data_IF_741578466873
#
_entry.id   IF_741578466873
#
_cell.length_a   1.000
_cell.length_b   1.000
_cell.length_c   1.000
_cell.angle_alpha   90.00
_cell.angle_beta   90.00
_cell.angle_gamma   90.00
#
_symmetry.space_group_name_H-M   'P 1'
#
loop_
_entity.id
_entity.type
_entity.pdbx_description
1 polymer ?
#
# COMPACT_ATOMS: atom_id res chain seq x y z
N UNK A 1 7.30 -12.12 -30.25
CA UNK A 1 8.33 -11.46 -30.15
C UNK A 1 8.30 -10.78 -29.21
N UNK A 2 9.39 -11.49 -27.83
CA UNK A 2 9.51 -10.62 -26.20
C UNK A 2 9.86 -9.38 -26.94
N UNK A 3 9.70 -8.22 -26.73
CA UNK A 3 9.99 -6.91 -26.39
C UNK A 3 10.62 -6.77 -25.28
N UNK A 4 12.20 -6.65 -25.20
CA UNK A 4 13.18 -6.16 -24.47
C UNK A 4 12.85 -4.95 -23.62
N UNK A 5 11.77 -5.65 -22.77
CA UNK A 5 10.77 -4.11 -21.84
C UNK A 5 11.66 -3.73 -21.11
N UNK A 6 13.11 -4.46 -20.81
CA UNK A 6 14.07 -3.87 -19.83
C UNK A 6 14.87 -2.41 -20.80
N UNK A 7 14.70 -2.65 -21.88
CA UNK A 7 15.79 -1.07 -22.61
C UNK A 7 14.17 -0.01 -22.09
N UNK A 8 13.88 0.03 -21.60
CA UNK A 8 12.37 1.35 -21.20
C UNK A 8 12.87 1.72 -19.79
N UNK A 9 13.21 0.20 -19.51
CA UNK A 9 13.70 0.63 -17.81
C UNK A 9 14.78 1.52 -17.58
N UNK A 10 14.97 2.49 -16.46
CA UNK A 10 15.75 3.27 -16.03
C UNK A 10 16.37 2.46 -14.59
N UNK A 11 17.19 2.09 -14.12
CA UNK A 11 17.95 1.56 -13.12
C UNK A 11 19.02 1.89 -12.71
N UNK A 12 19.27 1.83 -11.59
CA UNK A 12 20.72 2.21 -11.03
C UNK A 12 21.23 0.69 -10.66
N UNK A 13 22.32 -0.16 -11.07
CA UNK A 13 22.53 -1.36 -10.38
C UNK A 13 23.71 -1.42 -9.05
N UNK A 14 23.25 -0.24 -8.47
CA UNK A 14 24.38 -0.04 -7.09
C UNK A 14 22.77 -0.21 -6.23
N UNK A 15 23.13 -1.10 -5.23
CA UNK A 15 22.16 -1.20 -3.90
C UNK A 15 22.62 -0.46 -2.56
N UNK A 16 23.18 0.48 -3.00
CA UNK A 16 23.88 1.82 -1.77
C UNK A 16 23.68 2.79 -2.34
N UNK A 17 23.73 3.92 -1.78
CA UNK A 17 24.18 5.22 -1.89
C UNK A 17 24.26 6.15 -0.81
N UNK A 18 24.61 7.31 -0.92
CA UNK A 18 25.23 8.06 0.12
C UNK A 18 24.24 9.42 -0.04
N UNK A 19 24.27 10.08 0.96
CA UNK A 19 23.19 11.68 0.94
C UNK A 19 22.97 12.09 2.09
N UNK A 20 23.39 13.38 2.16
CA UNK A 20 23.44 14.41 3.37
C UNK A 20 21.99 14.11 3.94
N UNK A 21 21.49 13.92 4.92
CA UNK A 21 20.43 13.73 6.17
C UNK A 21 19.97 15.32 6.84
N UNK A 22 20.78 16.17 6.35
CA UNK A 22 20.77 17.32 6.71
C UNK A 22 20.50 18.31 5.25
N UNK A 23 20.56 17.86 4.27
CA UNK A 23 20.66 17.95 2.72
C UNK A 23 19.09 18.97 2.80
N UNK A 24 18.97 19.90 2.27
CA UNK A 24 18.08 20.66 1.78
C UNK A 24 16.72 19.22 0.80
N UNK A 25 15.47 19.40 1.51
CA UNK A 25 14.42 18.76 0.28
C UNK A 25 14.30 19.33 -1.09
N UNK A 26 14.36 18.94 -1.47
CA UNK A 26 14.28 19.12 -3.41
C UNK A 26 12.97 19.40 -3.67
N UNK A 27 12.04 18.49 -2.86
CA UNK A 27 10.98 18.15 -3.37
C UNK A 27 10.26 17.56 -3.00
N UNK A 28 8.87 17.95 -2.50
CA UNK A 28 7.60 17.20 -2.06
C UNK A 28 6.55 16.57 -2.77
N UNK A 29 6.02 15.38 -2.80
CA UNK A 29 4.25 15.23 -2.56
C UNK A 29 3.81 15.17 -1.39
N UNK A 30 2.41 14.67 -1.75
CA UNK A 30 1.75 14.71 -0.84
C UNK A 30 1.86 13.46 0.58
N UNK A 31 2.49 12.76 0.54
CA UNK A 31 2.93 12.11 0.86
C UNK A 31 4.54 11.52 1.58
N UNK A 32 5.55 11.85 0.23
CA UNK A 32 7.13 11.50 0.12
C UNK A 32 7.22 12.83 0.28
N UNK A 33 8.84 12.84 0.88
CA UNK A 33 9.65 14.20 0.20
C UNK A 33 10.90 13.36 0.10
N UNK A 34 11.87 14.66 -0.73
CA UNK A 34 12.88 14.05 -1.76
C UNK A 34 13.94 14.74 -0.92
N UNK A 35 15.24 13.73 -1.39
CA UNK A 35 16.59 14.41 -0.80
C UNK A 35 17.06 14.00 -1.98
N UNK A 36 18.46 14.62 -2.36
CA UNK A 36 19.37 14.01 -3.51
C UNK A 36 20.44 13.30 -2.97
N UNK A 37 20.79 12.62 -3.65
CA UNK A 37 21.91 11.36 -2.95
C UNK A 37 22.87 11.27 -4.60
N UNK A 38 23.63 10.62 -3.82
CA UNK A 38 24.60 9.80 -5.11
C UNK A 38 24.22 8.08 -4.33
N UNK A 39 24.32 7.43 -5.87
CA UNK A 39 25.05 6.09 -6.05
C UNK A 39 26.30 6.04 -5.74
N UNK A 40 26.95 4.75 -5.35
CA UNK A 40 28.57 4.55 -5.13
C UNK A 40 29.37 4.64 -6.54
N UNK A 41 28.76 4.20 -7.10
CA UNK A 41 29.15 4.87 -8.58
C UNK A 41 29.01 6.46 -9.15
N UNK A 42 28.79 7.21 -8.32
CA UNK A 42 28.61 8.55 -8.52
C UNK A 42 27.41 9.17 -8.92
N UNK A 43 26.58 8.66 -9.72
CA UNK A 43 25.71 9.13 -10.69
C UNK A 43 24.30 9.32 -9.06
N UNK A 44 23.73 10.48 -10.08
CA UNK A 44 22.92 11.16 -8.74
C UNK A 44 21.49 10.43 -8.62
N UNK A 45 20.85 10.36 -7.32
CA UNK A 45 19.50 9.49 -7.16
C UNK A 45 18.84 10.83 -6.57
N UNK A 46 17.09 10.06 -6.29
CA UNK A 46 16.51 10.56 -5.49
C UNK A 46 15.81 9.77 -4.38
N UNK A 47 16.74 9.95 -3.02
CA UNK A 47 15.53 9.13 -2.19
C UNK A 47 14.65 9.89 -1.33
N UNK A 48 13.45 8.82 -1.38
CA UNK A 48 12.25 9.32 -1.23
C UNK A 48 11.73 8.61 0.47
N UNK A 49 11.40 9.67 1.13
CA UNK A 49 10.84 9.16 2.49
C UNK A 49 9.68 9.74 2.73
N UNK A 50 9.17 8.51 3.55
CA UNK A 50 7.66 9.37 4.13
C UNK A 50 8.09 10.31 4.67
N UNK A 51 6.69 11.44 4.69
CA UNK A 51 6.71 12.34 5.55
C UNK A 51 6.32 11.86 6.99
N UNK A 52 6.95 12.50 8.49
CA UNK A 52 6.25 11.93 9.15
C UNK A 52 4.59 12.30 9.59
N UNK A 53 4.32 11.25 10.14
CA UNK A 53 2.98 11.03 10.82
C UNK A 53 1.80 10.58 9.38
N UNK A 54 2.61 10.06 7.91
CA UNK A 54 1.51 9.61 7.38
C UNK A 54 1.66 8.07 7.38
N UNK A 55 0.41 7.30 7.50
CA UNK A 55 0.23 5.94 8.13
C UNK A 55 -0.30 5.30 7.13
N UNK A 56 0.85 5.11 5.97
CA UNK A 56 1.08 3.88 5.12
C UNK A 56 1.45 2.53 5.75
N UNK A 57 0.75 1.49 5.05
CA UNK A 57 1.07 0.60 5.26
C UNK A 57 3.26 0.50 4.40
N UNK A 58 3.45 -0.57 5.43
CA UNK A 58 4.75 -0.90 4.59
C UNK A 58 5.18 -1.55 3.64
N UNK A 59 4.12 -1.31 2.97
CA UNK A 59 4.04 -1.96 1.63
C UNK A 59 4.14 -0.75 0.23
N UNK A 60 3.28 0.40 0.84
CA UNK A 60 3.52 1.69 0.02
C UNK A 60 4.52 1.95 -1.44
N UNK A 61 6.01 1.53 -0.40
CA UNK A 61 6.66 1.37 -1.61
C UNK A 61 7.01 0.31 -2.49
N UNK A 62 6.59 -0.90 -1.99
CA UNK A 62 6.44 -2.24 -3.19
C UNK A 62 5.37 -1.48 -3.80
N UNK A 63 4.04 -1.17 -3.77
CA UNK A 63 3.03 -0.62 -4.50
C UNK A 63 3.72 0.38 -5.47
N UNK A 64 4.84 1.61 -5.36
CA UNK A 64 5.46 2.51 -6.32
C UNK A 64 6.13 1.18 -7.15
N UNK A 65 7.06 0.02 -6.94
CA UNK A 65 8.06 -0.68 -7.37
C UNK A 65 7.18 -1.26 -8.62
N UNK A 66 5.84 -1.92 -8.32
CA UNK A 66 5.18 -2.91 -8.54
C UNK A 66 4.26 -2.26 -9.55
N UNK A 67 3.99 -0.72 -9.47
CA UNK A 67 3.29 0.33 -10.84
C UNK A 67 4.62 0.67 -11.68
N UNK A 68 5.78 0.35 -11.45
CA UNK A 68 6.81 0.78 -12.37
C UNK A 68 7.09 -0.57 -13.28
N UNK A 69 6.97 -1.91 -12.86
CA UNK A 69 7.38 -2.82 -12.80
C UNK A 69 5.93 -3.42 -13.59
N UNK A 70 4.53 -3.01 -13.72
CA UNK A 70 3.76 -3.10 -14.48
C UNK A 70 3.21 -2.14 -16.18
N UNK A 71 3.68 -1.18 -15.43
CA UNK A 71 3.87 0.34 -16.99
C UNK A 71 4.80 -0.42 -18.18
N UNK A 72 5.82 -1.25 -17.36
CA UNK A 72 6.74 -1.35 -18.55
C UNK A 72 6.59 -2.05 -20.06
N UNK A 73 5.19 -2.98 -19.89
CA UNK A 73 4.70 -3.39 -21.06
C UNK A 73 4.29 -2.54 -22.14
N UNK A 74 3.49 -1.66 -20.99
CA UNK A 74 2.68 -0.81 -21.91
C UNK A 74 3.71 0.46 -22.44
N UNK A 75 4.39 1.39 -21.80
CA UNK A 75 5.54 1.79 -22.56
C UNK A 75 6.38 1.14 -23.62
N UNK A 76 6.94 0.20 -23.68
CA UNK A 76 7.52 -0.70 -24.74
C UNK A 76 6.41 -1.01 -26.06
N UNK A 77 4.98 -1.72 -25.40
CA UNK A 77 4.33 -1.61 -26.96
C UNK A 77 3.75 0.02 -27.36
N UNK A 78 3.75 1.10 -26.46
CA UNK A 78 3.26 2.07 -26.96
C UNK A 78 4.65 2.75 -28.29
N UNK A 79 5.94 2.35 -27.42
CA UNK A 79 6.83 2.70 -28.56
C UNK A 79 6.89 2.07 -30.17
N UNK A 80 6.30 0.45 -30.16
CA UNK A 80 6.02 -0.19 -31.14
C UNK A 80 5.18 0.48 -32.12
N UNK A 81 4.07 1.07 -31.26
CA UNK A 81 2.94 1.72 -31.69
C UNK A 81 3.29 3.21 -32.38
N UNK A 82 3.68 3.84 -31.84
CA UNK A 82 4.69 4.94 -32.52
C UNK A 82 5.84 5.05 -33.59
N UNK A 83 5.94 3.41 -33.38
CA UNK A 83 7.15 3.30 -34.83
C UNK A 83 6.11 2.76 -35.85
N UNK A 84 5.53 2.09 -35.79
CA UNK A 84 4.72 2.11 -37.11
C UNK A 84 3.53 3.03 -37.39
N UNK A 85 2.66 3.88 -36.59
CA UNK A 85 2.24 4.77 -37.29
C UNK A 85 2.64 6.15 -37.56
N UNK A 86 3.72 6.84 -36.60
CA UNK A 86 4.75 7.84 -36.88
C UNK A 86 6.03 7.24 -37.49
N UNK A 87 6.19 6.84 -38.33
CA UNK A 87 7.48 6.47 -38.86
C UNK A 87 8.45 7.12 -38.77
N UNK A 88 8.03 8.85 -39.53
CA UNK A 88 9.18 9.93 -39.30
C UNK A 88 9.57 10.41 -37.64
N UNK A 89 8.85 9.58 -37.07
CA UNK A 89 9.16 10.25 -35.18
C UNK A 89 9.83 8.77 -35.11
N UNK A 90 9.70 8.60 -35.49
CA UNK A 90 10.63 6.77 -35.18
C UNK A 90 12.03 7.11 -34.22
N UNK A 91 12.28 6.97 -33.07
CA UNK A 91 13.48 7.62 -32.58
C UNK A 91 13.57 8.70 -32.47
N UNK A 92 12.39 9.75 -32.33
CA UNK A 92 12.43 11.14 -31.59
C UNK A 92 11.65 10.97 -30.35
N UNK A 93 11.22 10.29 -30.50
CA UNK A 93 10.05 10.07 -29.35
C UNK A 93 10.59 8.91 -28.38
N UNK A 94 10.83 9.07 -27.22
CA UNK A 94 11.60 8.19 -26.23
C UNK A 94 11.09 8.26 -24.92
N UNK A 95 10.81 7.12 -24.22
CA UNK A 95 10.06 7.20 -22.95
C UNK A 95 10.80 5.89 -21.74
N UNK A 96 11.53 6.66 -21.00
CA UNK A 96 12.15 5.40 -20.21
C UNK A 96 11.38 5.89 -18.50
N UNK A 97 11.51 4.77 -18.18
CA UNK A 97 11.01 4.63 -16.63
C UNK A 97 12.09 4.34 -15.65
N UNK A 98 11.89 5.32 -14.98
CA UNK A 98 12.60 5.32 -13.62
C UNK A 98 11.99 3.86 -12.64
N UNK A 99 12.65 2.96 -12.29
CA UNK A 99 12.66 1.38 -11.92
C UNK A 99 13.40 1.67 -10.22
N UNK A 100 12.44 2.13 -9.39
CA UNK A 100 12.92 2.54 -7.86
C UNK A 100 13.11 1.44 -6.97
N UNK A 101 13.95 1.10 -6.33
CA UNK A 101 14.11 0.10 -4.80
C UNK A 101 14.13 0.87 -3.75
N UNK A 102 13.12 -0.25 -3.34
CA UNK A 102 13.10 -0.33 -1.53
C UNK A 102 14.44 -0.54 -0.76
N UNK A 103 14.42 0.63 -0.31
CA UNK A 103 15.96 0.28 1.10
C UNK A 103 15.49 0.62 2.19
N UNK A 104 16.55 -0.14 3.14
CA UNK A 104 16.34 0.43 4.43
C UNK A 104 17.35 0.92 4.94
N UNK A 105 17.38 2.36 6.07
CA UNK A 105 18.75 2.87 6.25
C UNK A 105 18.97 2.16 7.15
N UNK A 106 20.70 2.14 6.84
CA UNK A 106 21.17 1.02 7.80
C UNK A 106 22.52 2.05 8.76
N UNK A 107 22.15 4.01 8.15
CA UNK A 107 23.31 4.44 9.06
C UNK A 107 22.48 4.95 10.48
N UNK A 108 23.03 5.08 11.50
CA UNK A 108 22.62 5.58 12.79
C UNK A 108 22.00 7.25 12.74
N UNK A 109 20.76 7.00 13.76
CA UNK A 109 20.12 8.89 13.30
C UNK A 109 18.97 8.21 13.32
N UNK A 110 17.59 9.53 13.19
CA UNK A 110 16.55 9.40 13.22
C UNK A 110 15.99 8.66 12.34
N UNK A 111 16.16 8.38 10.80
CA UNK A 111 15.72 7.63 10.28
C UNK A 111 16.02 5.88 10.15
N UNK A 112 17.11 5.93 11.22
CA UNK A 112 17.75 4.31 11.34
C UNK A 112 16.54 3.48 11.04
N UNK A 113 16.77 2.36 10.17
CA UNK A 113 15.37 1.43 9.92
C UNK A 113 14.43 1.68 9.27
N UNK A 114 14.04 3.26 8.87
CA UNK A 114 12.95 3.69 7.84
C UNK A 114 13.27 3.07 6.71
N UNK A 115 12.32 2.49 5.82
CA UNK A 115 12.63 1.86 4.46
C UNK A 115 12.68 3.18 3.69
N UNK A 116 13.07 3.25 2.93
CA UNK A 116 12.95 5.05 1.27
C UNK A 116 12.99 4.16 0.13
N UNK A 117 12.71 4.98 -0.92
CA UNK A 117 12.49 4.86 -2.08
C UNK A 117 13.78 5.21 -2.93
N UNK A 118 14.59 4.34 -3.43
CA UNK A 118 15.82 5.20 -4.03
C UNK A 118 15.76 4.94 -5.68
N UNK A 119 16.21 6.14 -6.87
CA UNK A 119 15.72 5.44 -7.85
C UNK A 119 16.55 6.77 -8.85
N UNK A 120 17.06 6.97 -9.90
CA UNK A 120 17.59 7.74 -10.89
C UNK A 120 16.83 8.98 -10.66
N UNK A 121 18.04 10.41 -10.26
CA UNK A 121 17.54 11.56 -10.08
C UNK A 121 17.29 11.56 -11.50
N UNK A 122 16.48 12.85 -11.29
CA UNK A 122 15.19 13.21 -12.87
C UNK A 122 15.30 14.99 -12.79
N UNK A 123 16.54 15.79 -13.68
CA UNK A 123 15.90 16.91 -13.10
C UNK A 123 14.76 17.66 -13.84
N UNK A 124 14.51 19.03 -13.48
CA UNK A 124 13.63 19.07 -13.87
C UNK A 124 11.44 18.50 -13.80
N UNK A 125 11.96 18.06 -12.91
CA UNK A 125 10.57 17.40 -12.86
C UNK A 125 9.38 18.12 -12.69
N UNK A 126 8.88 17.18 -13.26
CA UNK A 126 7.03 18.19 -13.72
C UNK A 126 6.07 16.95 -13.46
N UNK A 127 4.56 17.59 -13.63
CA UNK A 127 3.54 16.19 -14.09
C UNK A 127 2.89 16.50 -15.10
N UNK A 128 2.43 15.50 -15.69
CA UNK A 128 1.90 15.91 -17.15
C UNK A 128 0.67 15.77 -17.45
N UNK A 129 -0.13 14.65 -16.38
CA UNK A 129 -1.25 14.44 -15.79
C UNK A 129 -1.71 13.73 -14.99
N UNK A 130 -2.32 13.53 -14.49
CA UNK A 130 -2.87 12.78 -13.26
C UNK A 130 -4.09 11.83 -12.89
N UNK A 131 -3.47 11.19 -11.67
CA UNK A 131 -4.92 9.91 -11.51
C UNK A 131 -6.45 10.77 -11.22
N UNK A 132 -6.55 11.75 -11.03
CA UNK A 132 -7.80 12.82 -10.86
C UNK A 132 -7.84 13.34 -12.57
N UNK A 133 -7.28 13.02 -13.30
CA UNK A 133 -7.75 13.00 -15.20
C UNK A 133 -7.55 15.02 -15.10
N UNK A 134 -6.31 15.31 -14.47
CA UNK A 134 -5.72 16.52 -15.05
C UNK A 134 -4.80 16.31 -16.33
N UNK A 135 -4.66 17.35 -17.25
CA UNK A 135 -3.77 17.04 -18.31
C UNK A 135 -3.12 17.82 -18.52
N UNK A 136 -1.78 17.90 -19.07
CA UNK A 136 -0.93 18.82 -19.58
C UNK A 136 -1.02 18.79 -20.56
N UNK A 137 -1.62 19.89 -21.74
CA UNK A 137 -1.69 19.87 -23.18
C UNK A 137 -0.56 20.00 -24.13
N UNK A 138 0.19 20.32 -23.44
CA UNK A 138 1.49 20.22 -23.98
C UNK A 138 2.50 19.20 -24.44
N UNK A 139 2.14 18.38 -23.01
CA UNK A 139 2.65 16.55 -23.11
C UNK A 139 1.79 15.50 -24.16
N UNK A 140 1.33 16.31 -24.97
CA UNK A 140 0.84 15.11 -25.80
C UNK A 140 1.25 13.65 -26.01
N UNK A 141 2.42 13.22 -25.90
CA UNK A 141 2.79 11.82 -25.92
C UNK A 141 2.73 11.42 -24.67
N UNK A 142 2.47 12.20 -23.89
CA UNK A 142 1.90 11.14 -22.19
C UNK A 142 0.76 11.01 -22.32
N UNK A 143 0.00 11.84 -22.62
CA UNK A 143 -1.18 11.86 -22.70
C UNK A 143 -2.08 10.50 -23.55
N UNK A 144 -1.12 10.66 -24.94
CA UNK A 144 -1.34 9.45 -25.63
C UNK A 144 -1.02 8.11 -25.27
N UNK A 145 0.34 8.00 -24.36
CA UNK A 145 0.80 7.14 -23.74
C UNK A 145 -0.55 6.24 -22.45
N UNK A 146 -1.05 7.68 -22.37
CA UNK A 146 -2.27 7.29 -20.78
C UNK A 146 -3.67 6.39 -21.89
N UNK A 147 -3.79 7.08 -23.08
CA UNK A 147 -4.97 6.52 -23.65
C UNK A 147 -4.77 5.32 -24.36
N UNK A 148 -3.52 4.96 -24.63
CA UNK A 148 -2.62 3.75 -25.25
C UNK A 148 -3.00 2.62 -24.01
N UNK A 149 -2.72 3.15 -22.84
CA UNK A 149 -2.77 1.96 -22.14
C UNK A 149 -4.40 1.13 -21.91
N UNK A 150 -4.93 2.23 -21.74
CA UNK A 150 -6.32 2.05 -21.63
C UNK A 150 -6.97 1.15 -22.90
N UNK A 151 -6.70 1.87 -23.77
CA UNK A 151 -6.99 0.96 -25.04
C UNK A 151 -5.84 -0.44 -25.40
N UNK A 152 -5.14 -1.20 -25.28
CA UNK A 152 -4.38 -1.81 -24.96
C UNK A 152 -4.89 -3.15 -24.42
N UNK A 153 -5.19 -2.62 -22.95
CA UNK A 153 -5.87 -3.58 -21.99
C UNK A 153 -6.86 -3.72 -21.86
N UNK A 154 -7.62 -3.23 -23.44
CA UNK A 154 -9.54 -3.41 -23.30
C UNK A 154 -9.64 -3.02 -22.57
N UNK A 155 -9.57 -1.52 -21.98
CA UNK A 155 -10.42 -0.68 -21.12
C UNK A 155 -10.55 -1.21 -19.49
N UNK A 156 -9.76 -1.93 -19.24
CA UNK A 156 -9.54 -2.65 -17.47
C UNK A 156 -8.19 -2.11 -16.87
N UNK A 157 -7.34 -1.11 -17.70
CA UNK A 157 -6.04 -0.66 -16.60
C UNK A 157 -5.75 0.71 -17.47
N UNK A 158 -5.30 1.88 -17.11
CA UNK A 158 -5.18 2.85 -17.32
C UNK A 158 -3.67 3.65 -16.85
N UNK A 159 -2.55 3.28 -17.23
CA UNK A 159 -1.22 4.22 -16.82
C UNK A 159 -1.57 5.91 -16.92
N UNK A 160 -1.46 6.23 -15.22
CA UNK A 160 -2.04 7.78 -15.60
C UNK A 160 -0.72 8.91 -14.41
N UNK A 161 -1.11 9.42 -13.85
CA UNK A 161 0.08 10.49 -12.86
C UNK A 161 1.22 10.55 -13.43
N UNK A 162 1.56 10.50 -15.13
CA UNK A 162 2.83 10.46 -15.67
C UNK A 162 3.45 12.00 -15.29
N UNK A 163 5.08 11.53 -14.79
CA UNK A 163 5.18 12.85 -14.14
C UNK A 163 6.49 12.41 -14.09
N UNK A 164 7.68 13.32 -13.88
CA UNK A 164 9.32 13.50 -14.22
C UNK A 164 9.86 14.32 -15.23
N UNK A 165 11.07 14.09 -15.97
CA UNK A 165 11.66 14.91 -16.70
C UNK A 165 10.99 14.87 -18.04
N UNK A 166 11.19 15.92 -18.92
CA UNK A 166 10.79 16.16 -20.56
C UNK A 166 11.82 16.76 -21.24
N UNK A 167 12.22 16.39 -22.12
CA UNK A 167 13.21 17.40 -23.23
C UNK A 167 12.66 17.33 -24.42
N UNK A 168 11.71 18.35 -24.54
CA UNK A 168 10.57 17.88 -25.90
C UNK A 168 10.33 16.88 -26.23
N UNK A 169 10.23 15.52 -26.84
CA UNK A 169 9.31 14.56 -27.03
C UNK A 169 9.94 13.31 -26.26
N UNK A 170 11.33 13.32 -25.73
CA UNK A 170 12.08 12.25 -24.78
C UNK A 170 11.42 12.71 -22.76
N UNK A 171 11.19 11.57 -22.45
CA UNK A 171 10.47 10.81 -21.27
C UNK A 171 11.30 10.45 -20.64
N UNK A 172 11.91 11.23 -19.16
CA UNK A 172 12.14 9.93 -18.08
C UNK A 172 11.05 10.12 -17.26
N UNK A 173 10.11 8.90 -16.72
CA UNK A 173 8.95 9.21 -15.88
C UNK A 173 9.91 8.65 -14.62
N UNK A 174 8.57 8.83 -13.64
CA UNK A 174 8.66 8.37 -12.12
C UNK A 174 7.89 8.15 -11.28
N UNK A 175 7.57 7.77 -10.54
CA UNK A 175 6.36 7.71 -9.80
C UNK A 175 4.88 7.10 -10.23
N UNK A 176 4.86 6.45 -11.30
CA UNK A 176 3.53 6.15 -12.53
C UNK A 176 2.26 5.37 -11.56
N UNK A 177 1.31 5.58 -11.86
CA UNK A 177 -0.29 5.22 -11.38
C UNK A 177 -0.36 4.37 -12.38
N UNK A 178 -1.04 2.64 -12.11
CA UNK A 178 -1.92 2.29 -12.57
C UNK A 178 -3.24 2.17 -12.37
N UNK A 179 -4.75 2.69 -12.53
CA UNK A 179 -5.71 2.52 -12.32
C UNK A 179 -6.32 1.22 -12.90
N UNK A 180 -7.13 0.09 -11.65
CA UNK A 180 -7.46 -0.80 -12.64
C UNK A 180 -8.82 -1.57 -12.05
N UNK A 181 -9.52 -2.01 -12.43
CA UNK A 181 -11.18 -1.91 -12.58
C UNK A 181 -11.19 -2.68 -10.98
N UNK A 182 -10.10 -3.40 -10.15
CA UNK A 182 -10.14 -3.91 -9.29
C UNK A 182 -9.13 -3.64 -8.00
N UNK A 183 -8.95 -1.84 -8.82
CA UNK A 183 -7.87 -1.60 -7.28
C UNK A 183 -6.87 -2.13 -6.85
N UNK A 184 -5.73 -2.87 -7.86
CA UNK A 184 -5.08 -3.74 -7.28
C UNK A 184 -3.77 -3.14 -7.25
N UNK A 185 -3.23 -1.43 -7.98
CA UNK A 185 -2.29 -1.27 -7.80
C UNK A 185 -2.10 0.12 -6.41
N UNK A 186 -2.41 -0.42 -5.48
CA UNK A 186 -2.34 0.67 -4.08
C UNK A 186 -2.87 1.60 -3.83
N UNK A 187 -3.00 2.79 -3.06
CA UNK A 187 -3.73 3.60 -2.67
C UNK A 187 -3.94 4.88 -3.88
N UNK A 188 -2.99 4.65 -4.72
CA UNK A 188 -3.72 6.01 -5.98
C UNK A 188 -4.35 5.29 -6.90
N UNK A 189 -5.07 3.85 -6.95
CA UNK A 189 -5.65 3.15 -7.97
C UNK A 189 -7.29 3.25 -7.53
N UNK A 190 -7.48 4.71 -8.33
CA UNK A 190 -8.93 5.56 -8.17
C UNK A 190 -10.03 3.90 -8.56
N UNK A 191 -9.82 3.05 -9.56
CA UNK A 191 -10.50 1.65 -9.72
C UNK A 191 -10.73 2.72 -11.44
N UNK A 192 -12.35 1.61 -11.37
CA UNK A 192 -13.31 1.97 -12.61
C UNK A 192 -13.51 3.82 -12.57
N UNK A 193 -13.85 4.38 -11.92
CA UNK A 193 -14.58 5.80 -11.74
C UNK A 193 -13.06 6.19 -11.84
N UNK A 194 -11.82 6.44 -11.74
CA UNK A 194 -10.66 6.94 -11.87
C UNK A 194 -10.76 6.73 -13.83
N UNK A 195 -10.72 5.59 -13.80
CA UNK A 195 -10.92 5.29 -15.76
C UNK A 195 -11.66 5.97 -16.16
N UNK A 196 -12.79 5.99 -15.55
CA UNK A 196 -13.78 6.99 -16.15
C UNK A 196 -13.94 8.25 -16.24
N UNK A 197 -13.60 8.88 -15.15
CA UNK A 197 -12.94 9.87 -15.04
C UNK A 197 -12.12 10.77 -16.11
N UNK A 198 -10.90 9.76 -16.04
CA UNK A 198 -9.85 9.89 -17.52
C UNK A 198 -10.90 10.08 -18.72
N UNK A 199 -11.19 9.09 -19.37
CA UNK A 199 -12.32 8.98 -20.08
C UNK A 199 -13.38 10.17 -20.51
N UNK A 200 -13.59 10.62 -19.47
CA UNK A 200 -14.64 11.97 -19.80
C UNK A 200 -13.75 13.18 -19.61
N UNK A 201 -12.35 13.29 -19.22
CA UNK A 201 -11.69 14.45 -19.79
C UNK A 201 -10.45 14.57 -20.13
N UNK A 202 -9.75 13.21 -21.44
CA UNK A 202 -9.27 13.02 -21.99
C UNK A 202 -9.71 13.63 -23.49
N UNK A 203 -8.54 14.58 -24.24
CA UNK A 203 -9.02 14.86 -25.62
C UNK A 203 -7.70 14.42 -26.13
N UNK A 204 -8.23 13.68 -27.31
CA UNK A 204 -7.19 13.06 -28.43
C UNK A 204 -6.13 14.11 -28.96
N UNK A 205 -4.95 13.89 -28.89
CA UNK A 205 -4.26 14.48 -29.22
C UNK A 205 -3.23 13.35 -30.44
N UNK A 206 -2.20 14.38 -30.99
CA UNK A 206 -1.52 14.09 -32.62
C UNK A 206 -1.11 12.66 -32.55
N UNK A 207 -1.08 11.96 -31.14
CA UNK A 207 -0.22 10.94 -30.89
C UNK A 207 -1.50 9.81 -30.71
N UNK A 208 -2.73 10.05 -30.37
CA UNK A 208 -3.48 9.14 -29.77
C UNK A 208 -4.11 8.69 -31.09
N UNK A 209 -4.40 7.39 -31.74
CA UNK A 209 -5.40 6.69 -32.98
C UNK A 209 -6.73 7.05 -32.52
N UNK A 210 -7.73 7.33 -33.57
CA UNK A 210 -8.89 7.66 -33.75
C UNK A 210 -10.22 6.02 -33.38
N UNK A 211 -9.13 5.01 -33.26
CA UNK A 211 -9.59 3.70 -33.35
C UNK A 211 -9.17 2.97 -32.00
N UNK A 212 -8.78 3.88 -31.12
CA UNK A 212 -8.57 3.62 -29.59
C UNK A 212 -9.71 3.52 -29.02
N UNK A 213 -9.97 2.78 -27.85
CA UNK A 213 -10.91 2.73 -27.14
C UNK A 213 -11.41 3.88 -26.36
N UNK A 214 -12.34 4.02 -26.56
CA UNK A 214 -13.30 5.10 -25.43
C UNK A 214 -14.15 4.61 -24.45
N UNK A 215 -14.37 5.41 -23.80
CA UNK A 215 -15.60 5.13 -23.04
C UNK A 215 -16.80 6.14 -23.41
N UNK A 216 -17.68 5.82 -23.74
CA UNK A 216 -18.94 6.43 -24.82
C UNK A 216 -19.93 6.77 -23.11
N UNK A 217 -19.97 7.76 -22.60
CA UNK A 217 -21.26 8.59 -22.06
C UNK A 217 -20.10 8.41 -20.43
N UNK A 218 -18.58 8.43 -20.77
CA UNK A 218 -18.17 8.83 -19.27
C UNK A 218 -18.39 10.10 -18.44
N UNK A 219 -18.56 9.53 -17.18
CA UNK A 219 -18.62 10.81 -16.39
C UNK A 219 -17.72 11.35 -15.60
N UNK A 220 -17.68 12.82 -15.30
CA UNK A 220 -16.30 13.35 -14.84
C UNK A 220 -17.18 12.85 -13.23
N UNK A 221 -16.48 12.02 -12.46
CA UNK A 221 -16.44 12.02 -10.92
C UNK A 221 -15.64 12.38 -9.90
N UNK A 222 -14.75 13.04 -10.57
CA UNK A 222 -14.05 13.63 -9.78
C UNK A 222 -13.51 14.93 -10.31
N UNK A 223 -12.88 16.06 -9.59
CA UNK A 223 -12.62 17.41 -10.20
C UNK A 223 -10.63 17.14 -10.62
N UNK A 224 -10.86 17.26 -11.81
CA UNK A 224 -9.22 17.09 -12.37
C UNK A 224 -8.11 17.87 -11.34
N UNK A 225 -7.12 17.58 -11.08
CA UNK A 225 -6.35 18.45 -10.13
C UNK A 225 -4.64 18.07 -10.47
N UNK A 226 -3.82 18.77 -10.71
CA UNK A 226 -2.65 17.83 -10.51
C UNK A 226 -1.72 18.13 -9.59
N UNK A 227 -2.37 16.90 -8.86
CA UNK A 227 -1.72 16.67 -8.00
C UNK A 227 -2.17 15.00 -7.81
N UNK A 228 -1.68 14.00 -6.83
CA UNK A 228 -2.40 12.75 -6.57
C UNK A 228 -3.17 12.59 -6.27
N UNK A 229 -4.06 12.10 -6.41
CA UNK A 229 -5.27 11.46 -5.62
C UNK A 229 -5.32 10.43 -4.95
N UNK A 230 -6.04 9.86 -3.96
CA UNK A 230 -5.98 8.71 -3.31
C UNK A 230 -7.04 8.55 -2.79
N UNK A 231 -7.14 6.82 -3.07
CA UNK A 231 -8.50 6.12 -1.90
C UNK A 231 -8.81 6.18 -0.97
N UNK A 232 -7.89 6.58 0.06
CA UNK A 232 -7.98 6.34 1.65
C UNK A 232 -8.57 8.12 1.68
N UNK A 233 -10.05 8.06 2.19
CA UNK A 233 -10.90 9.44 2.89
C UNK A 233 -9.34 10.05 3.34
N UNK A 234 -8.86 10.85 3.32
CA UNK A 234 -7.89 12.25 4.07
C UNK A 234 -9.06 12.81 4.91
N UNK A 235 -9.21 12.14 6.05
CA UNK A 235 -10.02 12.98 7.58
C UNK A 235 -9.59 14.59 6.67
N UNK A 236 -10.39 14.86 6.69
CA UNK A 236 -10.39 16.00 6.89
C UNK A 236 -9.29 16.98 8.03
N UNK A 237 -8.13 17.64 7.68
CA UNK A 237 -7.83 18.88 8.34
C UNK A 237 -8.90 18.63 9.75
N UNK A 238 -8.44 18.33 10.81
CA UNK A 238 -8.74 18.41 12.14
C UNK A 238 -7.94 19.33 12.75
N UNK A 239 -7.98 20.39 12.85
CA UNK A 239 -7.59 21.60 14.22
C UNK A 239 -6.63 20.92 15.40
N UNK A 240 -5.45 21.52 15.89
CA UNK A 240 -5.03 20.64 16.59
C UNK A 240 -5.53 20.56 18.26
N UNK A 241 -6.01 19.25 17.97
CA UNK A 241 -5.82 18.69 19.61
C UNK A 241 -6.60 17.24 19.29
N UNK A 242 -6.08 15.96 18.75
CA UNK A 242 -6.44 15.02 19.16
C UNK A 242 -6.13 13.58 17.89
N UNK A 243 -4.96 13.30 17.76
CA UNK A 243 -3.90 12.05 16.64
C UNK A 243 -4.37 11.50 17.54
N UNK A 244 -5.10 10.53 16.79
CA UNK A 244 -5.29 9.07 17.07
C UNK A 244 -4.91 8.27 15.86
N UNK A 245 -3.83 7.96 15.98
CA UNK A 245 -3.03 7.01 14.47
C UNK A 245 -3.72 5.37 14.41
N UNK A 246 -4.53 5.08 13.42
CA UNK A 246 -5.49 3.48 13.05
C UNK A 246 -4.23 2.60 12.43
N UNK A 247 -3.63 1.51 12.42
CA UNK A 247 -2.95 0.63 11.43
C UNK A 247 -3.90 -0.92 11.18
N UNK A 248 -3.59 -1.38 9.98
CA UNK A 248 -4.49 -2.80 10.04
C UNK A 248 -3.01 -3.74 9.69
N UNK A 249 -3.02 -4.85 11.32
CA UNK A 249 -1.65 -5.25 10.94
C UNK A 249 -2.86 -7.19 11.25
N UNK A 250 -1.85 -8.02 11.20
CA UNK A 250 -1.55 -9.11 11.90
C UNK A 250 -1.93 -9.11 13.29
N UNK A 251 -2.05 -10.23 13.93
CA UNK A 251 -2.43 -10.10 15.56
C UNK A 251 -1.01 -10.69 16.05
N UNK A 252 -0.43 -11.63 14.90
CA UNK A 252 0.92 -12.19 14.73
C UNK A 252 2.33 -11.15 14.89
N UNK A 253 1.73 -9.97 14.17
CA UNK A 253 2.92 -8.65 14.30
C UNK A 253 2.58 -8.41 15.44
N UNK A 254 2.18 -8.10 16.51
CA UNK A 254 2.03 -7.51 17.80
C UNK A 254 2.84 -8.32 18.61
N UNK A 255 3.45 -7.74 19.70
CA UNK A 255 4.10 -8.26 20.97
C UNK A 255 3.37 -7.80 21.87
N UNK A 256 3.40 -8.85 22.96
CA UNK A 256 2.71 -8.33 24.22
C UNK A 256 4.12 -7.50 25.04
N UNK A 257 3.16 -6.80 25.70
CA UNK A 257 4.15 -6.07 26.65
C UNK A 257 4.71 -6.55 28.03
N UNK A 258 3.39 -7.82 28.65
CA UNK A 258 3.24 -8.71 29.53
C UNK A 258 3.92 -9.90 29.29
N UNK A 259 4.71 -10.75 30.21
CA UNK A 259 4.60 -12.13 30.28
C UNK A 259 3.44 -13.26 30.47
N UNK A 260 2.74 -12.58 31.21
CA UNK A 260 1.27 -13.12 31.91
C UNK A 260 -0.03 -12.06 31.88
N UNK A 261 -1.20 -12.92 31.67
CA UNK A 261 -2.59 -12.19 31.40
C UNK A 261 -3.64 -13.25 32.31
N UNK A 262 -4.72 -12.61 32.61
CA UNK A 262 -5.49 -13.95 33.69
C UNK A 262 -6.43 -13.70 32.42
N UNK A 263 -7.12 -14.99 32.33
CA UNK A 263 -7.75 -15.88 31.49
C UNK A 263 -9.28 -14.81 31.47
N UNK A 264 -9.63 -14.29 32.26
CA UNK A 264 -10.15 -13.46 32.06
C UNK A 264 -10.77 -12.07 32.08
N UNK A 265 -11.76 -11.45 31.23
CA UNK A 265 -12.09 -9.88 31.15
C UNK A 265 -13.02 -9.24 32.41
N UNK A 266 -12.79 -8.43 32.66
CA UNK A 266 -13.64 -7.28 33.05
C UNK A 266 -15.06 -8.20 33.81
N UNK A 267 -15.69 -8.28 32.47
CA UNK A 267 -17.00 -8.11 32.15
C UNK A 267 -17.38 -9.93 32.95
N UNK A 268 -16.15 -10.64 33.28
CA UNK A 268 -16.14 -12.25 33.43
C UNK A 268 -15.46 -13.28 32.30
N UNK A 269 -16.16 -13.15 31.22
CA UNK A 269 -15.90 -13.88 30.10
C UNK A 269 -14.27 -14.36 30.07
N UNK A 270 -14.47 -15.18 29.35
CA UNK A 270 -12.90 -15.87 29.29
C UNK A 270 -12.59 -15.66 27.63
N UNK A 271 -11.15 -15.58 28.05
CA UNK A 271 -10.17 -15.29 26.27
C UNK A 271 -11.15 -16.43 25.47
N UNK A 272 -11.43 -17.95 25.74
CA UNK A 272 -12.05 -18.88 25.09
C UNK A 272 -13.40 -18.17 24.73
N UNK A 273 -14.01 -17.68 26.04
CA UNK A 273 -15.68 -17.66 25.19
C UNK A 273 -15.62 -16.59 24.24
N UNK A 274 -14.98 -15.58 24.30
CA UNK A 274 -14.63 -14.31 23.78
C UNK A 274 -14.38 -14.92 22.37
N UNK A 275 -13.39 -15.88 21.85
CA UNK A 275 -13.15 -16.05 20.62
C UNK A 275 -14.41 -16.58 19.92
N UNK A 276 -15.03 -17.89 20.90
CA UNK A 276 -15.94 -18.33 20.54
C UNK A 276 -16.70 -17.70 20.10
N UNK A 277 -17.28 -16.15 20.67
CA UNK A 277 -18.62 -15.35 19.89
C UNK A 277 -18.08 -14.71 18.78
N UNK A 278 -16.40 -14.23 18.56
CA UNK A 278 -16.36 -13.25 17.78
C UNK A 278 -16.48 -14.40 16.62
N UNK A 279 -16.06 -16.10 16.48
CA UNK A 279 -16.08 -16.71 15.82
C UNK A 279 -17.46 -17.92 15.01
N UNK A 280 -18.01 -16.79 15.71
CA UNK A 280 -19.70 -17.19 15.55
C UNK A 280 -20.51 -15.82 15.08
N UNK A 281 -19.47 -15.68 15.04
CA UNK A 281 -20.29 -14.13 15.06
C UNK A 281 -21.48 -13.41 15.74
N UNK A 282 -21.21 -14.08 16.52
CA UNK A 282 -22.56 -13.36 17.67
C UNK A 282 -22.42 -11.76 18.28
N UNK A 283 -21.11 -11.48 18.24
CA UNK A 283 -20.58 -10.69 18.81
C UNK A 283 -19.05 -10.08 17.09
N UNK A 284 -19.69 -8.64 16.97
CA UNK A 284 -18.58 -7.55 15.55
C UNK A 284 -17.13 -7.44 16.33
N UNK A 285 -16.15 -7.45 15.77
CA UNK A 285 -15.20 -7.21 15.89
C UNK A 285 -14.88 -5.60 16.39
N UNK A 286 -15.98 -5.27 16.23
CA UNK A 286 -16.12 -3.29 16.93
C UNK A 286 -16.26 -3.53 18.04
N UNK A 287 -17.31 -4.61 18.54
CA UNK A 287 -17.74 -4.68 19.63
C UNK A 287 -16.57 -5.19 21.08
N UNK A 288 -15.83 -5.37 20.68
CA UNK A 288 -14.09 -5.28 21.26
C UNK A 288 -13.44 -4.19 21.20
N UNK A 289 -13.26 -3.84 22.27
CA UNK A 289 -12.67 -2.11 22.31
C UNK A 289 -11.19 -2.15 22.33
N UNK A 290 -11.11 -0.94 21.00
CA UNK A 290 -9.75 -1.11 19.84
C UNK A 290 -8.67 -1.21 21.13
N UNK A 291 -7.76 -2.27 20.60
CA UNK A 291 -6.31 -2.84 20.80
C UNK A 291 -5.43 -1.14 20.47
N UNK A 292 -4.74 -0.97 21.70
CA UNK A 292 -3.60 0.07 21.81
C UNK A 292 -2.70 -0.26 21.85
N UNK A 293 -2.01 -0.43 20.92
CA UNK A 293 -0.45 -0.36 20.10
C UNK A 293 0.53 0.72 20.30
N UNK A 294 1.88 0.65 20.78
CA UNK A 294 2.93 1.36 20.81
C UNK A 294 4.00 1.12 19.61
N UNK A 295 4.71 1.80 19.40
CA UNK A 295 5.56 1.77 18.31
C UNK A 295 7.11 1.90 19.16
N UNK A 296 7.48 0.94 19.36
CA UNK A 296 9.10 0.85 19.67
C UNK A 296 10.12 0.44 19.01
N UNK A 297 11.47 1.09 19.09
CA UNK A 297 12.30 1.08 17.97
C UNK A 297 12.25 1.40 16.84
N UNK A 298 11.30 2.09 16.90
CA UNK A 298 10.57 2.13 14.69
C UNK A 298 10.09 1.71 13.94
N UNK A 299 10.00 0.05 14.65
CA UNK A 299 9.04 -0.71 13.77
C UNK A 299 8.61 -1.51 14.98
N UNK A 300 9.11 -1.81 15.66
CA UNK A 300 8.16 -2.91 16.55
C UNK A 300 6.80 -2.45 18.08
N UNK A 301 5.88 -3.37 17.04
CA UNK A 301 4.96 -3.20 17.51
C UNK A 301 4.34 -3.81 18.75
N UNK A 302 3.92 -3.04 20.17
CA UNK A 302 3.01 -3.53 21.69
C UNK A 302 2.30 -3.23 22.09
N UNK A 303 1.42 -3.92 22.60
CA UNK A 303 0.52 -3.86 22.97
C UNK A 303 0.04 -4.07 24.15
N UNK A 304 -0.65 -2.46 24.60
CA UNK A 304 -0.99 -2.22 26.01
C UNK A 304 -2.21 -3.59 26.12
N UNK A 305 -3.12 -3.62 25.40
CA UNK A 305 -4.13 -4.37 25.60
C UNK A 305 -3.81 -6.17 25.21
N UNK A 306 -2.87 -6.54 26.25
CA UNK A 306 -2.33 -7.82 26.33
C UNK A 306 -3.80 -9.46 25.87
N UNK A 307 -4.12 -8.79 26.63
CA UNK A 307 -5.78 -10.13 26.94
C UNK A 307 -6.80 -9.75 25.36
N UNK A 308 -6.77 -8.52 25.15
CA UNK A 308 -7.32 -8.49 23.65
C UNK A 308 -6.75 -9.33 22.57
N UNK A 309 -5.52 -8.56 22.58
CA UNK A 309 -4.83 -9.04 21.42
C UNK A 309 -4.06 -10.62 21.53
N UNK A 310 -4.58 -11.67 22.70
CA UNK A 310 -4.48 -12.94 23.04
C UNK A 310 -5.69 -13.64 21.79
N UNK A 311 -6.88 -13.21 22.08
CA UNK A 311 -7.74 -13.37 21.45
C UNK A 311 -7.67 -13.14 19.90
N UNK A 312 -7.25 -12.20 19.68
CA UNK A 312 -7.11 -11.96 18.01
C UNK A 312 -5.84 -12.92 17.19
N UNK A 313 -5.10 -13.18 18.26
CA UNK A 313 -3.70 -14.45 17.78
C UNK A 313 -4.62 -15.42 17.92
N UNK A 314 -5.45 -16.22 18.45
CA UNK A 314 -6.12 -17.67 18.83
C UNK A 314 -7.11 -17.21 17.56
N UNK A 315 -7.61 -16.10 16.94
CA UNK A 315 -8.41 -16.36 16.45
C UNK A 315 -8.00 -16.24 14.63
N UNK A 316 -6.89 -15.57 15.05
CA UNK A 316 -5.77 -15.49 13.72
C UNK A 316 -5.47 -16.89 13.34
N UNK A 317 -4.68 -17.59 14.19
CA UNK A 317 -4.42 -19.08 14.21
C UNK A 317 -5.94 -20.66 13.55
N UNK A 318 -7.00 -19.48 13.99
CA UNK A 318 -8.02 -20.69 13.73
C UNK A 318 -8.52 -20.42 12.36
N UNK A 319 -7.74 -19.59 11.63
CA UNK A 319 -8.16 -18.63 10.28
C UNK A 319 -9.53 -18.58 10.24
N UNK A 320 -9.80 -17.69 11.72
CA UNK A 320 -11.28 -17.14 11.57
C UNK A 320 -11.56 -15.87 10.94
N UNK A 321 -9.78 -14.81 11.27
CA UNK A 321 -9.62 -13.34 10.66
C UNK A 321 -8.20 -13.93 9.88
N UNK A 322 -7.72 -12.09 9.60
CA UNK A 322 -6.90 -12.38 8.67
C UNK A 322 -6.05 -11.32 9.11
N UNK A 323 -6.62 -9.68 9.40
CA UNK A 323 -6.07 -8.88 9.79
C UNK A 323 -7.06 -7.69 10.84
N UNK A 324 -5.88 -7.36 11.97
CA UNK A 324 -7.01 -6.76 12.94
C UNK A 324 -6.74 -4.73 12.55
N UNK A 325 -7.93 -3.94 13.26
CA UNK A 325 -7.62 -2.68 13.50
C UNK A 325 -7.09 -2.39 14.82
N UNK A 326 -5.70 -1.41 14.88
CA UNK A 326 -5.64 -0.94 16.14
C UNK A 326 -5.16 0.26 15.98
N UNK A 327 -5.35 0.44 17.38
CA UNK A 327 -4.65 2.11 17.82
C UNK A 327 -3.65 2.21 17.89
N UNK A 328 -2.41 3.09 17.16
CA UNK A 328 -1.20 3.43 17.18
C UNK A 328 -0.89 4.76 18.31
N UNK A 329 -0.45 4.40 19.18
CA UNK A 329 -0.69 5.64 19.95
C UNK A 329 1.18 5.98 20.23
N UNK A 330 1.92 7.23 19.62
CA UNK A 330 2.90 7.68 20.12
C UNK A 330 3.44 7.27 21.78
N UNK A 331 4.49 6.95 22.32
CA UNK A 331 5.17 6.15 23.52
C UNK A 331 5.00 7.23 24.97
N UNK A 332 5.63 8.43 23.91
CA UNK A 332 5.60 9.56 25.11
C UNK A 332 3.87 9.87 25.71
N UNK A 333 2.53 9.65 24.89
CA UNK A 333 1.33 9.98 25.63
C UNK A 333 0.99 8.34 26.58
N UNK A 334 1.76 7.64 26.44
CA UNK A 334 1.07 6.30 27.43
C UNK A 334 2.54 5.59 27.83
N UNK A 335 3.48 6.53 28.03
CA UNK A 335 4.50 6.45 28.69
C UNK A 335 4.58 5.57 29.99
N UNK A 336 3.44 6.24 30.81
CA UNK A 336 3.60 5.55 32.18
C UNK A 336 2.71 4.24 32.17
N UNK A 337 1.68 4.09 31.67
CA UNK A 337 1.32 3.18 30.87
C UNK A 337 1.89 1.66 30.28
N UNK A 338 2.78 2.34 29.73
CA UNK A 338 3.67 1.44 28.94
C UNK A 338 4.55 1.00 29.67
N UNK A 339 5.20 1.52 30.81
CA UNK A 339 6.00 1.22 31.65
C UNK A 339 5.75 0.14 32.79
N UNK A 340 4.25 0.49 33.18
CA UNK A 340 3.45 -0.19 33.77
C UNK A 340 3.45 -1.50 33.47
N UNK A 341 3.13 -1.82 31.80
CA UNK A 341 2.84 -2.74 31.55
C UNK A 341 3.89 -3.87 31.08
N UNK A 342 5.25 -3.13 30.91
CA UNK A 342 6.48 -3.76 30.13
C UNK A 342 7.09 -4.02 30.95
N UNK A 343 7.59 -6.02 30.39
CA UNK A 343 8.24 -6.46 31.56
C UNK A 343 9.46 -7.22 31.04
N UNK A 344 10.58 -6.37 29.95
CA UNK A 344 11.43 -6.66 29.25
C UNK A 344 11.32 -8.05 28.18
N UNK A 345 10.28 -8.88 28.69
CA UNK A 345 10.22 -10.07 27.40
C UNK A 345 10.11 -9.57 25.72
N UNK A 346 10.66 -10.48 25.55
CA UNK A 346 10.51 -10.41 23.75
C UNK A 346 9.48 -10.20 23.20
N UNK A 347 8.57 -10.63 23.97
CA UNK A 347 6.42 -10.67 24.10
C UNK A 347 6.35 -11.38 22.82
N UNK A 348 7.15 -12.14 22.27
CA UNK A 348 6.32 -13.24 21.35
C UNK A 348 5.14 -14.31 21.81
N UNK A 349 5.40 -14.31 22.88
CA UNK A 349 4.46 -15.62 23.56
C UNK A 349 3.59 -14.72 25.12
N UNK A 350 2.46 -15.27 25.41
CA UNK A 350 2.24 -14.39 26.34
C UNK A 350 1.32 -16.14 27.56
N UNK A 351 1.72 -16.64 28.87
CA UNK A 351 1.33 -17.05 29.68
C UNK A 351 -0.11 -16.96 30.26
N UNK A 352 -0.70 -17.95 30.10
CA UNK A 352 -2.70 -17.81 30.27
C UNK A 352 -2.14 -17.53 32.20
N UNK A 353 -2.74 -16.95 33.24
CA UNK A 353 -2.66 -17.43 34.37
C UNK A 353 -3.51 -18.83 35.07
N UNK A 354 -3.25 -19.55 36.26
CA UNK A 354 -4.05 -20.57 36.34
C UNK A 354 -4.47 -21.58 35.43
N UNK A 355 -3.96 -21.35 34.48
CA UNK A 355 -3.94 -22.57 33.35
C UNK A 355 -2.63 -23.47 33.02
N UNK A 356 -1.48 -23.05 33.34
CA UNK A 356 -0.20 -23.30 32.46
C UNK A 356 -0.60 -23.22 30.95
N UNK A 357 -1.27 -22.54 30.55
CA UNK A 357 -1.01 -22.05 28.89
C UNK A 357 -0.53 -21.07 28.55
N UNK A 358 -0.06 -21.27 26.87
CA UNK A 358 0.97 -20.51 26.26
C UNK A 358 0.36 -19.66 25.25
N UNK A 359 -0.07 -18.92 24.78
CA UNK A 359 -0.18 -18.03 23.28
C UNK A 359 1.36 -17.66 22.67
N UNK A 360 1.71 -18.10 21.50
CA UNK A 360 2.88 -17.90 20.81
C UNK A 360 1.94 -16.61 19.54
N UNK A 361 3.01 -16.85 18.86
CA UNK A 361 2.29 -15.91 17.59
C UNK A 361 2.05 -17.11 16.63
N UNK A 362 2.44 -18.53 16.56
CA UNK A 362 1.93 -19.70 16.20
C UNK A 362 1.28 -20.68 16.49
N UNK A 363 0.45 -21.66 15.63
CA UNK A 363 0.00 -22.81 16.38
C UNK A 363 1.35 -23.74 17.45
N UNK A 364 2.44 -23.98 16.76
CA UNK A 364 3.66 -24.55 17.30
C UNK A 364 4.01 -24.07 18.35
N UNK A 365 4.02 -22.65 18.42
CA UNK A 365 4.05 -21.42 19.93
C UNK A 365 3.23 -21.80 20.75
N UNK A 366 1.99 -22.38 20.66
CA UNK A 366 1.18 -22.39 21.45
C UNK A 366 0.15 -23.26 22.10
N UNK A 367 0.53 -23.30 23.53
CA UNK A 367 -0.16 -24.03 23.83
C UNK A 367 -1.34 -23.57 24.73
N UNK A 368 -2.87 -23.84 23.72
CA UNK A 368 -3.90 -23.19 24.31
C UNK A 368 -4.96 -24.46 24.05
N UNK A 369 -5.97 -24.85 25.05
CA UNK A 369 -6.87 -26.66 24.90
C UNK A 369 -7.87 -25.83 24.09
N UNK A 370 -8.56 -24.66 24.46
CA UNK A 370 -8.96 -24.11 23.26
C UNK A 370 -9.03 -23.50 22.14
N UNK A 371 -7.90 -24.20 21.90
CA UNK A 371 -7.56 -23.46 20.34
C UNK A 371 -8.20 -24.42 19.24
N UNK A 372 -8.38 -25.68 19.66
CA UNK A 372 -9.24 -26.48 18.46
C UNK A 372 -10.59 -26.34 18.89
N UNK A 373 -11.22 -25.83 19.80
CA UNK A 373 -12.62 -25.73 19.89
C UNK A 373 -12.87 -24.32 18.70
N UNK A 374 -11.93 -23.49 18.78
CA UNK A 374 -12.11 -22.26 18.29
C UNK A 374 -12.31 -22.43 16.51
N UNK A 375 -11.14 -23.31 16.45
CA UNK A 375 -11.13 -24.07 14.91
C UNK A 375 -12.30 -24.40 13.81
N UNK A 376 -12.85 -25.06 15.33
CA UNK A 376 -14.71 -25.86 14.72
C UNK A 376 -15.62 -25.47 15.05
N UNK A 377 -15.49 -23.59 15.82
CA UNK A 377 -16.60 -22.96 15.94
C UNK A 377 -17.16 -22.63 14.20
N UNK A 378 -18.51 -22.71 13.94
CA UNK A 378 -19.17 -22.56 12.77
C UNK A 378 -20.25 -20.76 12.71
N UNK A 379 -20.23 -20.09 11.81
CA UNK A 379 -21.26 -19.11 12.28
C UNK A 379 -22.93 -19.29 13.23
N UNK A 380 -23.34 -19.25 13.90
CA UNK A 380 -24.55 -19.16 14.28
C UNK A 380 -25.59 -19.08 13.53
N UNK A 381 -25.33 -18.43 12.19
CA UNK A 381 -26.95 -18.89 11.69
C UNK A 381 -25.96 -19.41 10.03
N UNK A 382 -26.60 -20.86 9.65
CA UNK A 382 -26.47 -21.69 8.44
C UNK A 382 -26.81 -20.51 7.62
N UNK A 383 -25.93 -20.36 6.36
CA UNK A 383 -26.22 -19.97 4.85
C UNK A 383 -27.40 -20.62 4.73
N UNK A 384 -28.79 -19.84 4.34
CA UNK A 384 -29.80 -20.80 3.60
C UNK A 384 -29.31 -21.01 2.19
N UNK A 385 -29.85 -22.25 2.18
CA UNK A 385 -29.27 -23.22 1.14
C UNK A 385 -29.21 -22.31 -0.45
N UNK A 386 -29.58 -21.12 -0.42
CA UNK A 386 -29.59 -20.70 -1.74
C UNK A 386 -28.37 -19.97 -1.70
N UNK A 387 -27.51 -19.93 -0.87
CA UNK A 387 -25.86 -19.02 -0.77
C UNK A 387 -25.01 -20.43 -1.13
N UNK A 388 -25.37 -21.50 -0.80
CA UNK A 388 -24.76 -22.97 -1.55
C UNK A 388 -24.73 -23.02 -3.23
N UNK A 389 -25.89 -22.95 -3.83
CA UNK A 389 -25.92 -22.94 -4.89
C UNK A 389 -25.29 -22.32 -5.90
N UNK A 390 -25.00 -21.09 -5.57
CA UNK A 390 -24.07 -19.67 -6.33
C UNK A 390 -22.51 -20.72 -6.58
N UNK A 391 -22.06 -21.22 -5.74
CA UNK A 391 -20.42 -21.73 -5.35
C UNK A 391 -20.81 -22.80 -6.55
N UNK A 392 -21.39 -23.97 -6.95
CA UNK A 392 -21.12 -25.23 -7.40
C UNK A 392 -22.13 -25.19 -8.78
N UNK A 393 -23.02 -23.76 -9.02
CA UNK A 393 -23.59 -24.08 -10.44
C UNK A 393 -22.18 -23.54 -11.54
N UNK A 394 -21.37 -22.68 -11.20
CA UNK A 394 -20.34 -22.33 -11.94
C UNK A 394 -18.90 -23.05 -12.37
N UNK A 395 -19.42 -24.64 -12.06
CA UNK A 395 -18.03 -25.82 -12.03
C UNK A 395 -18.64 -26.82 -12.89
N UNK A 396 -19.98 -26.78 -13.46
CA UNK A 396 -20.13 -27.78 -14.33
C UNK A 396 -21.16 -26.96 -15.32
N UNK A 397 -20.56 -26.41 -16.36
CA UNK A 397 -21.66 -26.40 -17.60
C UNK A 397 -20.31 -26.24 -19.08
N UNK A 398 -20.30 -27.27 -19.41
CA UNK A 398 -19.36 -27.13 -20.86
C UNK A 398 -18.26 -26.61 -20.95
#
# INVERSE_FOLDING_TARGET
MDTNVEFYANRNSDNSASWNPSSERIGEGKYKYVQKGHYDNGNECAVKFLKSGTTFSSTCFLDDVKNAEAALPYISKFHDYVRQAFPSHAGHIAIKLNMPAVWSQSTEGTNFGQNCLVEPFVPNFQKFNSNSGAADATAAVAQALSHFSYHVSDGRELVCDLQGGRDGRNYVLSDVVIMSADKKYGNTDLGLPGIENFCANHVCGPFCSSHWKTWSNAKRRYQPVMSTTITLDVASIPTPLSNREYQRVFASDIMFTQSSIKNQFQDGKTLLQTAKELARQDIKKSDIPMITVVRVNGTVLRSLDNRRLAVFRLLEMANKIHKIKVEVVPLERVREEFNRKWDGGSGDSIQVRQGNYVIGRTELSTNFPGLAEIKNTYPSEQPTDAALTIFLGTLTDE
#
